data_IF_559129153534
#
_entry.id   IF_559129153534
#
_cell.length_a   1.000
_cell.length_b   1.000
_cell.length_c   1.000
_cell.angle_alpha   90.00
_cell.angle_beta   90.00
_cell.angle_gamma   90.00
#
_symmetry.space_group_name_H-M   'P 1'
#
loop_
_entity.id
_entity.type
_entity.pdbx_description
1 polymer ?
#
# COMPACT_ATOMS: atom_id res chain seq x y z
N UNK A 1 26.99 28.40 45.58
CA UNK A 1 27.07 27.43 44.61
C UNK A 1 25.54 26.92 44.70
N UNK A 2 24.52 26.73 43.95
CA UNK A 2 23.50 26.06 43.59
C UNK A 2 23.53 25.47 42.80
N UNK A 3 22.78 23.89 43.47
CA UNK A 3 22.66 22.60 43.01
C UNK A 3 21.38 22.56 42.44
N UNK A 4 20.94 22.89 41.14
CA UNK A 4 19.30 22.65 40.48
C UNK A 4 19.50 21.55 40.07
N UNK A 5 18.70 20.61 40.67
CA UNK A 5 18.20 19.41 40.59
C UNK A 5 17.03 19.27 39.30
N UNK A 6 17.66 18.53 37.99
CA UNK A 6 17.18 18.02 37.08
C UNK A 6 16.38 17.22 36.70
N UNK A 7 14.88 17.27 36.85
CA UNK A 7 14.09 15.99 36.76
C UNK A 7 14.00 15.85 35.85
N UNK A 8 14.54 14.61 34.91
CA UNK A 8 14.31 14.19 33.53
C UNK A 8 12.96 13.59 33.16
N UNK A 9 11.80 13.91 32.60
CA UNK A 9 10.41 13.88 32.56
C UNK A 9 10.74 12.83 31.18
N UNK A 10 10.14 11.38 31.44
CA UNK A 10 10.28 10.39 30.51
C UNK A 10 8.86 10.40 29.39
N UNK A 11 8.74 11.01 28.78
CA UNK A 11 7.26 11.55 27.68
C UNK A 11 7.52 10.14 26.82
N UNK A 12 6.82 8.93 27.17
CA UNK A 12 6.72 7.77 26.45
C UNK A 12 5.36 8.25 25.44
N UNK A 13 6.05 8.48 24.10
CA UNK A 13 5.18 8.38 23.27
C UNK A 13 4.72 6.92 22.76
N UNK A 14 3.41 6.86 23.20
CA UNK A 14 2.41 5.98 22.69
C UNK A 14 2.21 6.17 20.99
N UNK A 15 3.03 5.09 20.30
CA UNK A 15 3.08 5.06 18.99
C UNK A 15 1.67 4.31 18.37
N UNK A 16 0.65 5.21 17.97
CA UNK A 16 -0.66 4.40 17.52
C UNK A 16 0.31 3.83 15.97
N UNK A 17 0.25 2.97 16.17
CA UNK A 17 0.18 1.72 14.65
C UNK A 17 -1.51 2.10 14.18
N UNK A 18 -1.88 2.88 13.00
CA UNK A 18 -2.47 3.10 12.74
C UNK A 18 -2.49 1.87 11.51
N UNK A 19 -3.49 1.10 11.50
CA UNK A 19 -3.85 -0.24 10.80
C UNK A 19 -3.25 0.73 9.15
N UNK A 20 -2.15 0.21 9.12
CA UNK A 20 -1.66 0.50 7.71
C UNK A 20 -1.93 -0.12 6.08
N UNK A 21 -2.56 -0.16 5.36
CA UNK A 21 -2.95 -1.08 3.91
C UNK A 21 -1.85 -0.91 2.95
N UNK A 22 -0.51 -0.86 3.54
CA UNK A 22 1.06 -0.59 3.08
C UNK A 22 0.57 -1.53 1.99
N UNK A 23 1.16 -1.52 0.36
CA UNK A 23 1.47 -2.11 -0.53
C UNK A 23 3.09 -2.89 -0.21
N UNK A 24 3.35 -4.40 0.09
CA UNK A 24 4.02 -5.02 0.28
C UNK A 24 4.28 -6.34 -0.57
N UNK A 25 5.70 -6.90 -0.48
CA UNK A 25 5.95 -7.97 -1.41
C UNK A 25 6.30 -7.51 -3.49
N UNK A 26 5.71 -9.06 -3.88
CA UNK A 26 6.76 -8.65 -5.41
C UNK A 26 5.71 -9.08 -6.07
N UNK A 27 4.89 -9.15 -6.62
CA UNK A 27 3.54 -9.40 -7.32
C UNK A 27 3.83 -9.13 -8.89
N UNK A 28 3.72 -9.93 -9.44
CA UNK A 28 4.01 -9.93 -11.05
C UNK A 28 2.57 -9.75 -11.46
N UNK A 29 2.35 -8.71 -12.23
CA UNK A 29 1.07 -8.74 -13.40
C UNK A 29 1.21 -10.23 -14.42
N UNK A 30 0.02 -10.25 -14.27
CA UNK A 30 -0.10 -12.15 -15.17
C UNK A 30 -0.68 -11.06 -16.57
N UNK A 31 -1.40 -10.18 -16.40
CA UNK A 31 -2.32 -9.69 -17.95
C UNK A 31 -1.44 -7.65 -17.76
N UNK A 32 -1.87 -7.05 -18.90
CA UNK A 32 -2.56 -5.76 -19.09
C UNK A 32 -3.27 -5.30 -17.87
N UNK A 33 -2.89 -4.37 -16.33
CA UNK A 33 -3.67 -3.74 -15.66
C UNK A 33 -4.28 -2.76 -15.92
N UNK A 34 -4.98 -2.12 -15.46
CA UNK A 34 -5.61 -0.84 -15.24
C UNK A 34 -5.14 -0.36 -13.62
N UNK A 35 -4.37 0.60 -13.48
CA UNK A 35 -4.20 1.49 -12.27
C UNK A 35 -5.07 2.62 -11.87
N UNK A 36 -6.13 2.67 -10.88
CA UNK A 36 -6.86 3.82 -10.70
C UNK A 36 -6.26 4.66 -9.62
N UNK A 37 -6.52 5.92 -10.27
CA UNK A 37 -6.44 7.52 -9.00
C UNK A 37 -6.85 6.99 -8.25
N UNK A 38 -8.05 6.47 -7.32
CA UNK A 38 -9.16 6.70 -6.60
C UNK A 38 -9.89 5.07 -6.70
N UNK A 39 -10.52 4.73 -5.66
CA UNK A 39 -11.44 3.85 -5.43
C UNK A 39 -12.61 4.00 -5.53
N UNK A 40 -12.65 5.66 -5.69
CA UNK A 40 -14.15 6.01 -6.07
C UNK A 40 -14.35 6.66 -7.36
N UNK A 41 -16.10 5.85 -8.04
CA UNK A 41 -16.60 6.39 -9.10
C UNK A 41 -16.86 7.88 -9.56
N UNK A 42 -16.33 8.32 -10.27
CA UNK A 42 -15.73 7.85 -11.81
C UNK A 42 -14.03 6.88 -11.27
N UNK A 43 -14.01 5.84 -11.73
CA UNK A 43 -12.79 5.74 -11.93
C UNK A 43 -11.64 5.90 -13.09
N UNK A 44 -10.54 6.75 -12.63
CA UNK A 44 -10.00 7.17 -13.52
C UNK A 44 -8.37 6.60 -13.10
N UNK A 45 -8.01 5.85 -14.54
CA UNK A 45 -7.12 5.29 -15.11
C UNK A 45 -5.91 6.41 -14.40
N UNK A 46 -4.61 6.07 -13.56
CA UNK A 46 -3.05 6.38 -13.25
C UNK A 46 -2.41 6.12 -14.49
N UNK A 47 -2.11 4.85 -14.46
CA UNK A 47 -1.73 3.95 -15.27
C UNK A 47 -1.52 2.79 -15.96
N UNK A 48 -1.16 2.14 -16.80
CA UNK A 48 -1.35 0.64 -17.35
C UNK A 48 -0.26 -0.14 -16.64
N UNK A 49 -0.20 -1.15 -16.12
CA UNK A 49 0.91 -2.01 -16.37
C UNK A 49 0.66 -3.39 -17.25
N UNK A 50 1.54 -3.44 -17.80
CA UNK A 50 1.60 -4.29 -18.92
C UNK A 50 1.91 -6.08 -17.57
N UNK A 51 2.02 -6.75 -18.95
CA UNK A 51 1.75 -8.54 -18.41
C UNK A 51 3.89 -8.34 -17.57
N UNK A 52 4.26 -8.80 -16.63
CA UNK A 52 5.29 -9.46 -15.86
C UNK A 52 5.95 -8.25 -15.37
N UNK A 53 5.56 -6.64 -15.50
CA UNK A 53 5.84 -5.88 -14.72
C UNK A 53 5.75 -6.22 -12.57
N UNK A 54 6.22 -6.10 -12.05
CA UNK A 54 6.46 -6.56 -10.64
C UNK A 54 5.97 -4.98 -9.96
N UNK A 55 5.21 -5.00 -8.75
CA UNK A 55 4.65 -4.15 -7.78
C UNK A 55 4.45 -4.90 -6.61
N UNK A 56 4.57 -4.21 -5.88
CA UNK A 56 4.06 -4.17 -4.50
C UNK A 56 2.46 -4.37 -3.98
N UNK A 57 2.12 -4.80 -3.78
CA UNK A 57 0.61 -4.75 -3.48
C UNK A 57 -0.35 -5.36 -1.97
N UNK A 58 -1.26 -4.42 -1.56
CA UNK A 58 -1.35 -4.48 -0.17
C UNK A 58 -2.81 -6.04 -0.24
N UNK A 59 -1.99 -6.86 0.59
CA UNK A 59 -3.03 -7.86 1.19
C UNK A 59 -4.64 -7.69 1.56
N UNK A 60 -4.70 -6.29 2.29
CA UNK A 60 -5.39 -6.39 3.00
C UNK A 60 -6.25 -5.30 1.44
N UNK A 61 -8.02 -5.63 1.00
CA UNK A 61 -8.75 -5.57 0.18
C UNK A 61 -9.78 -4.26 0.75
N UNK A 62 -9.74 -3.23 0.53
CA UNK A 62 -10.92 -2.02 0.77
C UNK A 62 -12.39 -2.22 0.15
N UNK A 63 -13.51 -3.17 0.83
CA UNK A 63 -14.71 -3.30 0.03
C UNK A 63 -15.16 -1.75 -0.06
N UNK A 64 -15.60 -1.53 -1.67
CA UNK A 64 -16.54 -0.30 -1.52
C UNK A 64 -17.44 -0.51 -2.95
N UNK A 65 -19.11 -0.48 -2.59
CA UNK A 65 -20.16 -0.65 -3.28
C UNK A 65 -20.08 -1.96 -3.62
N UNK A 66 -19.87 -2.85 -2.59
CA UNK A 66 -19.36 -4.37 -3.66
C UNK A 66 -18.22 -4.75 -4.59
N UNK A 67 -17.51 -3.60 -4.55
CA UNK A 67 -16.05 -3.61 -5.10
C UNK A 67 -14.62 -4.10 -4.47
N UNK A 68 -13.74 -5.15 -4.37
CA UNK A 68 -12.62 -4.80 -3.10
C UNK A 68 -11.62 -4.19 -4.27
N UNK A 69 -10.62 -3.74 -3.46
CA UNK A 69 -9.63 -2.33 -4.13
C UNK A 69 -8.30 -2.77 -3.38
N UNK A 70 -7.32 -3.65 -4.07
CA UNK A 70 -6.24 -3.53 -3.30
C UNK A 70 -5.12 -1.65 -4.18
N UNK A 71 -4.48 -1.69 -2.72
CA UNK A 71 -4.39 -0.44 -3.12
C UNK A 71 -2.26 -1.13 -3.67
N UNK A 72 -1.74 -0.22 -4.35
CA UNK A 72 -0.61 -0.97 -4.89
C UNK A 72 0.39 0.34 -5.02
N UNK A 73 1.75 -0.01 -4.97
CA UNK A 73 2.93 0.54 -5.29
C UNK A 73 4.02 -0.08 -6.43
N UNK A 74 3.70 1.16 -7.58
CA UNK A 74 4.93 0.25 -8.83
C UNK A 74 5.83 1.49 -8.92
N UNK A 75 7.07 0.96 -9.70
CA UNK A 75 8.20 2.28 -10.07
C UNK A 75 7.12 3.29 -11.34
N UNK A 76 6.18 3.02 -12.10
CA UNK A 76 5.15 3.73 -12.36
C UNK A 76 4.71 5.09 -11.41
N UNK A 77 4.41 4.61 -9.79
CA UNK A 77 3.58 5.30 -9.15
C UNK A 77 2.71 4.22 -8.25
N UNK A 78 1.71 4.94 -7.68
CA UNK A 78 0.75 4.44 -6.73
C UNK A 78 0.06 4.56 -6.38
N UNK A 79 -1.57 3.78 -6.49
CA UNK A 79 -2.68 3.70 -7.19
C UNK A 79 -3.83 2.43 -6.46
N UNK A 80 -4.91 2.18 -6.94
CA UNK A 80 -5.80 1.38 -6.67
C UNK A 80 -5.68 -0.01 -7.95
N UNK A 81 -6.03 -1.34 -7.19
CA UNK A 81 -6.09 -2.21 -8.28
C UNK A 81 -7.80 -2.73 -7.69
N UNK A 82 -8.68 -3.14 -8.65
CA UNK A 82 -9.96 -3.82 -8.35
C UNK A 82 -9.63 -5.02 -8.98
N UNK A 83 -9.36 -5.66 -9.80
CA UNK A 83 -9.27 -6.95 -10.49
C UNK A 83 -8.08 -7.55 -10.86
N UNK A 84 -6.91 -6.93 -10.71
CA UNK A 84 -5.81 -7.75 -11.64
C UNK A 84 -5.09 -8.55 -11.31
N UNK A 85 -5.24 -9.31 -12.18
CA UNK A 85 -4.46 -10.90 -11.81
C UNK A 85 -3.15 -10.53 -11.93
N UNK A 86 -2.16 -11.13 -10.05
CA UNK A 86 -1.11 -10.40 -9.79
C UNK A 86 -1.28 -12.22 -9.33
N UNK A 87 0.39 -12.52 -9.52
CA UNK A 87 0.76 -13.60 -9.12
C UNK A 87 1.80 -13.34 -7.85
N UNK A 88 2.04 -13.50 -6.76
CA UNK A 88 3.08 -13.12 -6.12
C UNK A 88 4.22 -14.11 -6.56
N UNK A 89 5.46 -13.40 -6.37
CA UNK A 89 5.80 -14.13 -6.56
C UNK A 89 6.97 -14.13 -5.28
N UNK A 90 6.90 -15.84 -4.92
CA UNK A 90 7.61 -16.54 -3.23
C UNK A 90 8.69 -15.56 -3.02
N UNK A 91 8.43 -15.16 -1.58
CA UNK A 91 10.00 -14.47 -1.04
C UNK A 91 10.86 -15.32 -1.35
N UNK A 92 11.87 -15.27 -2.06
CA UNK A 92 12.76 -15.99 -2.71
C UNK A 92 13.63 -16.13 -1.16
N UNK A 93 13.67 -17.35 -0.37
CA UNK A 93 14.04 -17.73 0.61
C UNK A 93 15.76 -17.97 0.61
#
# INVERSE_FOLDING_TARGET
>A
MRIITNTTRIISAIALTACSYEPTGQWEAMDTVDIYKNNNHPLIVAFVLEKGEICAISEDIILRKDLGYAQVSCEKGRGWDKSGRFKKLTDLD
#
